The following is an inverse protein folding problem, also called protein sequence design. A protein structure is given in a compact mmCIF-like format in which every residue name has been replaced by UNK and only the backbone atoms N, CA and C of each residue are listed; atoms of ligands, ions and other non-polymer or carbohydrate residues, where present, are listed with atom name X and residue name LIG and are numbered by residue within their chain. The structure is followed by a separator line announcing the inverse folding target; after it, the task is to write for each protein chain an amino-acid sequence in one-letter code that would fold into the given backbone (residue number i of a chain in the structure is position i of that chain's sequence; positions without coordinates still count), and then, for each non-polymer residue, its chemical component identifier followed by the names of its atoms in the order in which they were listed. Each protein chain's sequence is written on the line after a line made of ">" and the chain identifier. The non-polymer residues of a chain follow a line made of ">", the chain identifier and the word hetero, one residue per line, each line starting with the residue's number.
data_IF_572223464744
#
_entry.id   IF_572223464744
#
_cell.length_a   1.000
_cell.length_b   1.000
_cell.length_c   1.000
_cell.angle_alpha   90.00
_cell.angle_beta   90.00
_cell.angle_gamma   90.00
#
_symmetry.space_group_name_H-M   'P 1'
#
loop_
_entity.id
_entity.type
_entity.pdbx_description
1 polymer ?
#
# COMPACT_ATOMS: atom_id res chain seq x y z
N UNK A 1 15.25 8.68 -18.82
CA UNK A 1 14.92 8.92 -17.22
C UNK A 1 13.56 9.20 -17.30
N UNK A 2 12.77 8.25 -16.80
CA UNK A 2 11.12 8.39 -17.34
C UNK A 2 10.80 8.51 -15.49
N UNK A 3 9.86 8.94 -14.90
CA UNK A 3 8.93 8.83 -14.02
C UNK A 3 7.38 7.91 -14.24
N UNK A 4 7.33 6.81 -12.60
CA UNK A 4 6.35 6.43 -13.12
C UNK A 4 5.80 6.33 -11.28
N UNK A 5 4.66 6.40 -11.08
CA UNK A 5 3.89 6.02 -9.95
C UNK A 5 3.22 4.57 -9.31
N UNK A 6 3.66 3.96 -8.47
CA UNK A 6 3.19 2.38 -8.00
C UNK A 6 3.07 3.05 -6.92
N UNK A 7 2.14 1.48 -6.12
CA UNK A 7 1.63 1.35 -5.07
C UNK A 7 2.31 -0.86 -4.68
N UNK A 8 3.06 -0.55 -3.50
CA UNK A 8 3.49 -1.72 -3.14
C UNK A 8 2.50 -1.93 -1.68
N UNK A 9 2.29 -3.49 -1.85
CA UNK A 9 1.48 -3.67 -0.93
C UNK A 9 1.96 -4.96 0.04
N UNK A 10 2.41 -4.63 1.20
CA UNK A 10 2.95 -5.56 2.14
C UNK A 10 1.86 -6.10 2.90
N UNK A 11 1.87 -7.68 3.28
CA UNK A 11 1.22 -8.56 4.10
C UNK A 11 1.98 -8.89 5.55
N UNK A 12 1.92 -8.09 6.65
CA UNK A 12 2.04 -8.45 7.56
C UNK A 12 1.69 -8.94 8.74
N UNK A 13 2.01 -9.20 10.17
CA UNK A 13 1.52 -9.56 11.45
C UNK A 13 2.59 -8.33 12.28
N UNK A 14 2.68 -7.50 12.37
CA UNK A 14 3.30 -6.94 13.11
C UNK A 14 4.03 -7.18 14.43
N UNK A 15 2.53 -7.21 15.58
CA UNK A 15 2.25 -7.52 16.85
C UNK A 15 2.24 -9.19 17.25
N UNK A 16 2.26 -10.13 15.89
CA UNK A 16 2.28 -11.38 16.45
C UNK A 16 1.40 -12.13 17.18
N UNK A 17 0.31 -11.50 16.71
CA UNK A 17 -1.62 -11.76 17.02
C UNK A 17 -2.07 -12.82 16.33
N UNK A 18 -1.47 -13.02 14.81
CA UNK A 18 -2.17 -14.12 14.05
C UNK A 18 -3.07 -13.17 12.74
N UNK A 19 -3.34 -11.87 13.57
CA UNK A 19 -4.31 -10.83 12.47
C UNK A 19 -2.83 -10.26 11.54
N UNK A 20 -3.71 -10.32 10.38
CA UNK A 20 -2.60 -9.83 9.31
C UNK A 20 -3.00 -8.06 9.30
N UNK A 21 -1.93 -7.61 8.93
CA UNK A 21 -2.01 -6.16 8.89
C UNK A 21 -1.34 -5.76 7.63
N UNK A 22 -2.12 -5.12 6.67
CA UNK A 22 -1.55 -4.25 5.22
C UNK A 22 -0.85 -2.70 4.92
N UNK A 23 0.35 -3.21 4.78
CA UNK A 23 1.01 -1.67 4.61
C UNK A 23 0.75 -1.26 2.96
N UNK A 24 0.73 -0.35 2.49
CA UNK A 24 -0.15 0.42 1.62
C UNK A 24 1.14 1.22 1.01
N UNK A 25 2.34 1.35 0.37
CA UNK A 25 2.93 2.24 0.21
C UNK A 25 3.31 2.64 -1.49
N UNK A 26 2.82 3.96 -1.83
CA UNK A 26 2.66 4.56 -3.05
C UNK A 26 4.00 4.95 -3.46
N UNK A 27 4.34 4.76 -4.75
CA UNK A 27 6.18 5.18 -4.45
C UNK A 27 5.94 5.77 -5.60
N UNK A 28 6.79 6.86 -5.96
CA UNK A 28 7.44 7.51 -7.16
C UNK A 28 8.72 6.97 -7.78
N UNK A 29 8.80 6.06 -8.72
CA UNK A 29 10.03 5.30 -8.99
C UNK A 29 10.60 6.17 -10.61
N UNK A 30 11.89 6.22 -10.53
CA UNK A 30 12.68 6.58 -11.54
C UNK A 30 13.31 5.35 -12.21
N UNK A 31 12.96 5.29 -13.37
CA UNK A 31 13.52 4.60 -14.49
C UNK A 31 14.73 4.98 -15.32
N UNK A 32 16.24 4.41 -15.90
CA UNK A 32 16.60 5.21 -16.72
C UNK A 32 17.88 4.10 -17.18
N UNK A 33 18.45 4.37 -18.58
CA UNK A 33 19.03 3.27 -19.65
C UNK A 33 20.35 3.97 -19.40
N UNK A 34 21.33 3.92 -18.66
CA UNK A 34 22.14 4.34 -19.13
C UNK A 34 23.48 3.41 -20.50
N UNK A 35 23.30 4.36 -21.49
CA UNK A 35 23.72 4.20 -22.86
C UNK A 35 25.71 4.01 -22.67
N UNK A 36 26.20 4.37 -21.92
CA UNK A 36 27.64 4.18 -21.84
C UNK A 36 27.82 2.94 -21.40
N UNK A 37 27.05 2.74 -20.11
CA UNK A 37 27.20 1.28 -19.65
C UNK A 37 26.18 0.12 -20.14
N UNK A 38 25.22 0.47 -20.93
CA UNK A 38 24.53 -0.53 -21.12
C UNK A 38 23.17 -0.79 -19.95
N UNK A 39 23.23 -0.39 -18.92
CA UNK A 39 22.61 -0.87 -17.61
C UNK A 39 20.98 0.17 -17.67
N UNK A 40 20.15 -1.06 -16.80
CA UNK A 40 19.27 -0.36 -16.46
C UNK A 40 18.85 -0.02 -15.30
N UNK A 41 18.90 1.02 -14.47
CA UNK A 41 18.24 1.38 -13.16
C UNK A 41 17.00 1.73 -13.43
N UNK A 42 15.80 1.12 -12.06
CA UNK A 42 14.60 1.17 -11.40
C UNK A 42 15.14 1.81 -9.99
N UNK A 43 14.75 3.09 -9.75
CA UNK A 43 14.87 3.27 -8.08
C UNK A 43 13.52 3.97 -7.46
N UNK A 44 13.28 3.77 -6.40
CA UNK A 44 12.53 4.51 -5.72
C UNK A 44 12.99 5.66 -5.21
N UNK A 45 12.74 7.05 -5.81
CA UNK A 45 12.97 8.34 -4.95
C UNK A 45 12.21 8.68 -4.31
N UNK A 46 10.72 8.57 -4.16
CA UNK A 46 10.10 8.73 -3.09
C UNK A 46 9.06 7.75 -2.58
N UNK A 47 8.43 7.60 -1.31
CA UNK A 47 7.67 6.95 -0.87
C UNK A 47 6.75 7.76 0.40
N UNK A 48 5.40 7.39 0.44
CA UNK A 48 4.65 7.49 1.18
C UNK A 48 3.62 6.18 1.98
N UNK A 49 3.80 5.95 3.09
CA UNK A 49 3.11 4.49 3.36
C UNK A 49 2.18 4.75 4.22
N UNK A 50 1.16 4.30 3.91
CA UNK A 50 -0.25 3.87 5.40
C UNK A 50 -0.10 1.89 6.12
N UNK A 51 -0.37 2.46 6.93
CA UNK A 51 -0.43 1.50 7.89
C UNK A 51 -2.29 0.84 7.73
N UNK A 52 -2.91 0.28 7.45
CA UNK A 52 -4.11 -0.52 7.96
C UNK A 52 -3.77 -1.23 8.64
N UNK A 53 -4.98 -1.10 9.65
CA UNK A 53 -4.37 -2.64 11.02
C UNK A 53 -6.03 -2.32 11.54
N UNK A 54 -6.22 -2.88 12.72
CA UNK A 54 -6.92 -2.85 13.41
C UNK A 54 -6.56 -2.19 15.30
N UNK A 55 -7.97 -1.52 15.39
CA UNK A 55 -7.65 -1.04 16.71
C UNK A 55 -7.64 -2.11 18.08
N UNK A 56 -7.00 -1.71 19.11
CA UNK A 56 -7.14 -3.34 20.22
C UNK A 56 -8.43 -3.64 20.57
N UNK A 57 -8.26 -4.99 20.36
CA UNK A 57 -9.79 -5.40 20.79
C UNK A 57 -10.73 -5.85 19.70
N UNK A 58 -10.10 -5.11 18.10
CA UNK A 58 -10.90 -5.29 17.44
C UNK A 58 -10.78 -6.52 16.69
N UNK A 59 -11.66 -7.41 15.78
CA UNK A 59 -10.87 -8.90 14.85
C UNK A 59 -11.21 -8.40 13.30
N UNK A 60 -11.26 -6.83 13.41
CA UNK A 60 -11.46 -6.34 11.82
C UNK A 60 -10.49 -5.71 11.83
N UNK A 61 -9.68 -5.11 10.45
CA UNK A 61 -9.42 -3.76 10.50
C UNK A 61 -10.53 -2.61 10.41
N UNK A 62 -9.87 -1.87 10.58
CA UNK A 62 -10.55 -0.75 11.26
C UNK A 62 -10.04 0.55 11.57
N UNK A 63 -8.51 0.84 11.08
CA UNK A 63 -7.62 2.02 11.97
C UNK A 63 -6.54 2.14 10.29
N UNK A 64 -7.23 3.30 9.76
CA UNK A 64 -5.89 3.59 8.44
C UNK A 64 -5.85 5.09 8.94
N UNK A 65 -4.94 5.30 8.56
CA UNK A 65 -4.54 6.95 8.34
C UNK A 65 -4.72 7.50 6.59
N UNK A 66 -5.97 8.26 6.33
CA UNK A 66 -5.84 8.45 5.18
C UNK A 66 -4.97 9.86 5.28
N UNK A 67 -4.59 9.94 3.89
CA UNK A 67 -3.81 11.55 3.42
C UNK A 67 -4.08 11.32 2.04
N UNK A 68 -5.18 12.32 2.11
CA UNK A 68 -5.75 13.17 0.83
C UNK A 68 -7.32 12.24 0.38
N UNK A 69 -8.05 12.95 -0.77
CA UNK A 69 -8.77 12.10 -1.52
C UNK A 69 -8.57 11.28 -2.45
N UNK A 70 -8.89 9.80 -1.79
CA UNK A 70 -8.58 8.27 -2.59
C UNK A 70 -9.58 8.34 -3.55
N UNK A 71 -10.72 8.73 -3.12
CA UNK A 71 -12.10 8.28 -4.33
C UNK A 71 -12.24 9.01 -5.52
N UNK A 72 -11.52 10.63 -5.19
CA UNK A 72 -11.45 11.37 -5.90
C UNK A 72 -13.02 11.89 -6.19
N UNK A 73 -13.80 12.79 -5.00
CA UNK A 73 -15.10 13.43 -5.14
C UNK A 73 -14.80 14.75 -4.97
N UNK A 74 -13.62 14.76 -3.91
CA UNK A 74 -12.62 16.13 -3.62
C UNK A 74 -13.33 16.83 -2.33
N UNK A 75 -13.47 15.93 -1.38
CA UNK A 75 -13.09 16.26 -0.12
C UNK A 75 -12.10 14.92 0.10
N UNK A 76 -11.89 15.55 2.15
CA UNK A 76 -11.35 13.64 2.71
C UNK A 76 -11.95 13.78 3.64
N UNK A 77 -12.77 12.32 3.64
CA UNK A 77 -14.04 11.71 4.52
C UNK A 77 -13.57 9.96 4.92
N UNK A 78 -15.08 9.73 5.19
CA UNK A 78 -14.45 8.00 5.18
C UNK A 78 -14.62 7.17 4.38
N UNK A 79 -15.01 7.67 3.33
CA UNK A 79 -15.22 7.18 2.05
C UNK A 79 -13.61 6.07 1.55
N UNK A 80 -12.89 7.19 1.65
CA UNK A 80 -11.40 7.63 1.53
C UNK A 80 -10.47 6.03 2.88
N UNK A 81 -10.99 6.54 3.58
CA UNK A 81 -10.88 4.89 4.81
C UNK A 81 -11.17 3.88 4.62
N UNK A 82 -12.52 3.74 4.34
CA UNK A 82 -12.91 2.58 3.83
C UNK A 82 -12.60 2.14 1.92
N UNK A 83 -11.98 2.70 1.37
CA UNK A 83 -11.33 2.10 0.06
C UNK A 83 -10.01 1.48 0.75
N UNK A 84 -9.47 2.17 1.38
CA UNK A 84 -8.15 1.32 2.28
C UNK A 84 -8.33 0.12 2.86
N UNK A 85 -9.22 0.20 3.78
CA UNK A 85 -10.06 -1.01 4.08
C UNK A 85 -10.18 -2.01 3.25
N UNK A 86 -11.04 -2.07 2.21
CA UNK A 86 -11.28 -2.72 0.98
C UNK A 86 -10.01 -3.08 0.04
N UNK A 87 -8.96 -2.07 0.31
CA UNK A 87 -7.87 -3.00 -1.05
C UNK A 87 -7.11 -4.07 0.42
N UNK A 88 -6.78 -3.49 1.22
CA UNK A 88 -6.62 -4.54 2.52
C UNK A 88 -7.07 -5.74 2.85
N UNK A 89 -8.03 -5.85 2.71
CA UNK A 89 -9.08 -7.36 2.84
C UNK A 89 -8.73 -7.83 1.30
N UNK A 90 -8.79 -7.30 0.37
CA UNK A 90 -8.81 -7.70 -0.82
C UNK A 90 -6.92 -7.94 -0.97
N UNK A 91 -6.00 -7.72 -0.32
CA UNK A 91 -4.73 -8.36 -0.60
C UNK A 91 -4.51 -9.25 0.43
N UNK A 92 -5.00 -9.19 1.49
CA UNK A 92 -5.14 -10.22 2.52
C UNK A 92 -6.00 -11.67 1.77
N UNK A 93 -7.03 -11.43 1.45
CA UNK A 93 -7.74 -12.68 0.39
C UNK A 93 -7.22 -13.18 -0.49
N UNK A 94 -6.43 -12.78 -1.42
CA UNK A 94 -5.66 -13.12 -1.95
C UNK A 94 -4.42 -13.40 -1.95
N UNK A 95 -3.25 -12.98 -1.28
CA UNK A 95 -2.25 -13.93 -0.26
C UNK A 95 -2.81 -14.98 0.15
N UNK A 96 -3.99 -15.27 0.65
CA UNK A 96 -4.64 -16.60 0.91
C UNK A 96 -4.78 -17.51 0.30
N UNK A 97 -5.57 -17.23 -0.95
CA UNK A 97 -6.32 -17.85 -2.25
C UNK A 97 -4.37 -18.31 -3.15
N UNK A 98 -3.60 -17.47 -3.10
CA UNK A 98 -2.29 -17.79 -3.57
C UNK A 98 -1.52 -19.27 -3.02
N UNK A 99 -2.29 -19.07 -1.83
CA UNK A 99 -0.89 -19.86 -0.91
C UNK A 99 -1.85 -21.40 -1.35
N UNK A 100 -2.21 -21.66 -1.92
CA UNK A 100 -2.98 -23.54 -2.15
C UNK A 100 -2.20 -23.75 -3.55
#
# INVERSE_FOLDING_TARGET
>A
METSKGILLTVLDVNKDGVQEVKIEFVTRETDFDLGSGNFSDTIVNSYAVLVSKKNGSTTLNKASVHGDIDQDGDIDMEDEQLLFDLANTVIKFKASSGN
#
